data_IF_823524615968
#
_entry.id   IF_823524615968
#
_cell.length_a   1.000
_cell.length_b   1.000
_cell.length_c   1.000
_cell.angle_alpha   90.00
_cell.angle_beta   90.00
_cell.angle_gamma   90.00
#
_symmetry.space_group_name_H-M   'P 1'
#
loop_
_entity.id
_entity.type
_entity.pdbx_description
1 polymer ?
#
# COMPACT_ATOMS: atom_id res chain seq x y z
N UNK A 1 11.85 1.24 1.37
CA UNK A 1 10.92 -0.50 1.27
C UNK A 1 9.99 -0.57 3.00
N UNK A 2 10.87 0.10 3.41
CA UNK A 2 9.76 0.13 5.74
C UNK A 2 9.01 0.89 5.00
N UNK A 3 8.65 1.63 4.22
CA UNK A 3 7.07 2.23 4.27
C UNK A 3 5.93 1.14 2.82
N UNK A 4 6.88 0.43 2.90
CA UNK A 4 5.39 -0.37 1.97
C UNK A 4 5.10 -1.29 3.51
N UNK A 5 6.35 -2.11 4.11
CA UNK A 5 6.21 -2.94 5.92
C UNK A 5 5.48 -1.83 6.25
N UNK A 6 5.23 -0.56 6.29
CA UNK A 6 4.33 0.25 7.41
C UNK A 6 2.93 0.22 6.60
N UNK A 7 2.90 0.19 5.76
CA UNK A 7 1.14 -0.16 4.92
C UNK A 7 0.74 -1.86 5.09
N UNK A 8 1.94 -2.61 4.83
CA UNK A 8 1.19 -3.75 5.17
C UNK A 8 0.61 -4.15 6.72
N UNK A 9 1.49 -3.55 7.43
CA UNK A 9 1.15 -3.62 8.76
C UNK A 9 -0.28 -3.18 9.37
N UNK A 10 -0.35 -1.51 8.56
CA UNK A 10 -1.18 -1.21 8.61
C UNK A 10 -2.58 -1.08 8.00
N UNK A 11 -2.91 -2.54 7.09
CA UNK A 11 -3.54 -2.56 6.55
C UNK A 11 -4.04 -3.82 7.19
N UNK A 12 -3.67 -4.50 7.89
CA UNK A 12 -3.93 -5.65 9.18
C UNK A 12 -4.40 -5.49 9.81
N UNK A 13 -4.07 -4.03 10.82
CA UNK A 13 -4.68 -3.18 11.54
C UNK A 13 -6.17 -2.68 11.40
N UNK A 14 -6.46 -2.44 10.16
CA UNK A 14 -7.20 -2.02 9.94
C UNK A 14 -8.22 -2.59 9.53
N UNK A 15 -7.95 -3.90 9.44
CA UNK A 15 -9.02 -4.88 9.21
C UNK A 15 -9.68 -5.50 10.03
N UNK A 16 -9.18 -5.32 11.33
CA UNK A 16 -8.70 -6.14 12.49
C UNK A 16 -10.43 -5.60 13.41
N UNK A 17 -10.73 -4.68 13.17
CA UNK A 17 -11.82 -3.84 13.41
C UNK A 17 -13.23 -3.93 11.97
N UNK A 18 -14.53 -4.13 12.33
CA UNK A 18 -15.29 -3.30 11.25
C UNK A 18 -15.95 -2.27 11.10
N UNK A 19 -15.32 -1.37 10.65
CA UNK A 19 -14.70 0.01 10.54
C UNK A 19 -16.42 1.08 9.94
N UNK A 20 -17.16 0.15 9.20
CA UNK A 20 -18.20 0.64 8.31
C UNK A 20 -19.43 0.32 8.84
N UNK A 21 -19.08 -1.08 10.28
CA UNK A 21 -20.36 -1.42 11.12
C UNK A 21 -21.46 -2.48 9.99
N UNK A 22 -21.01 -2.88 8.62
CA UNK A 22 -21.31 -3.70 7.79
C UNK A 22 -21.76 -5.42 8.03
N UNK A 23 -20.81 -5.61 9.78
CA UNK A 23 -20.73 -6.99 9.75
C UNK A 23 -19.44 -7.99 8.99
N UNK A 24 -18.59 -7.09 8.06
CA UNK A 24 -17.33 -7.92 7.37
C UNK A 24 -16.61 -6.97 7.89
N UNK A 25 -15.36 -7.54 7.44
CA UNK A 25 -14.06 -6.87 8.10
C UNK A 25 -13.32 -6.84 6.29
N UNK A 26 -12.66 -5.81 6.28
CA UNK A 26 -12.31 -5.73 4.83
C UNK A 26 -11.15 -4.59 5.23
N UNK A 27 -10.28 -4.36 3.91
CA UNK A 27 -9.01 -3.73 4.05
C UNK A 27 -9.14 -2.32 3.09
N UNK A 28 -8.20 -1.40 3.57
CA UNK A 28 -8.78 -0.08 3.11
C UNK A 28 -8.46 -0.19 1.73
N UNK A 29 -9.19 0.86 0.99
CA UNK A 29 -8.76 1.10 -0.21
C UNK A 29 -8.40 2.46 -0.63
N UNK A 30 -8.13 2.93 0.26
CA UNK A 30 -7.52 4.31 0.51
C UNK A 30 -6.10 4.21 1.66
N UNK A 31 -5.11 5.36 1.37
CA UNK A 31 -4.04 5.71 2.02
C UNK A 31 -4.85 7.07 2.99
N UNK A 32 -4.79 7.83 2.54
CA UNK A 32 -5.62 9.26 3.77
C UNK A 32 -7.09 8.75 3.25
N UNK A 33 -7.78 8.92 4.85
CA UNK A 33 -9.04 9.21 4.85
C UNK A 33 -9.72 10.05 4.23
N UNK A 34 -11.32 9.86 3.47
CA UNK A 34 -11.99 11.06 3.38
C UNK A 34 -11.87 12.15 4.50
N UNK A 35 -12.13 13.58 4.84
CA UNK A 35 -12.16 14.33 5.63
C UNK A 35 -13.80 14.00 5.82
N UNK A 36 -13.38 13.69 7.73
CA UNK A 36 -14.69 13.39 8.52
C UNK A 36 -14.89 12.08 8.48
N UNK A 37 -14.18 11.08 8.09
CA UNK A 37 -14.38 9.87 8.15
C UNK A 37 -13.13 8.75 8.48
N UNK A 38 -13.04 7.25 8.73
CA UNK A 38 -12.22 6.57 8.67
C UNK A 38 -12.30 5.27 7.32
N UNK A 39 -11.84 5.77 6.58
CA UNK A 39 -12.22 5.06 5.68
C UNK A 39 -10.86 4.99 4.55
N UNK A 40 -9.53 5.15 5.35
CA UNK A 40 -8.39 4.97 4.58
C UNK A 40 -7.65 4.55 5.77
N UNK A 41 -6.29 4.51 5.61
CA UNK A 41 -5.51 4.08 6.54
C UNK A 41 -4.84 5.26 7.24
N UNK A 42 -4.97 6.39 7.11
CA UNK A 42 -4.93 7.68 8.03
C UNK A 42 -5.49 8.55 8.07
N UNK A 43 -6.28 9.02 9.04
CA UNK A 43 -7.00 10.18 9.60
C UNK A 43 -6.05 10.93 10.70
N UNK A 44 -6.33 12.32 10.57
CA UNK A 44 -5.84 13.03 11.80
C UNK A 44 -6.47 12.52 13.13
N UNK A 45 -6.02 13.01 14.18
CA UNK A 45 -6.86 12.25 15.97
C UNK A 45 -7.86 13.30 15.58
N UNK A 46 -8.91 13.11 15.86
CA UNK A 46 -10.62 13.64 16.52
C UNK A 46 -11.51 12.61 17.41
N UNK A 47 -12.13 13.08 17.87
CA UNK A 47 -13.12 13.40 19.12
C UNK A 47 -13.84 11.48 19.49
N UNK A 48 -12.90 10.55 18.31
CA UNK A 48 -13.90 9.44 18.03
C UNK A 48 -13.01 8.61 19.10
N UNK A 49 -11.96 9.04 19.87
CA UNK A 49 -10.96 7.87 20.36
C UNK A 49 -10.70 6.59 19.93
N UNK A 50 -10.69 6.73 18.40
CA UNK A 50 -10.03 5.93 17.65
C UNK A 50 -8.72 6.68 17.00
N UNK A 51 -7.67 5.12 16.55
CA UNK A 51 -6.09 5.35 16.64
C UNK A 51 -6.15 4.81 15.43
N UNK A 52 -5.82 6.33 14.22
CA UNK A 52 -5.43 5.63 12.93
C UNK A 52 -4.38 4.66 12.91
N UNK A 53 -4.64 3.58 11.74
CA UNK A 53 -3.51 2.67 11.65
C UNK A 53 -2.50 3.34 11.13
N UNK A 54 -1.81 4.31 10.39
CA UNK A 54 -0.71 4.85 10.07
C UNK A 54 -0.15 6.27 10.87
N UNK A 55 0.34 6.53 11.55
CA UNK A 55 1.07 7.47 12.48
C UNK A 55 0.97 8.33 11.94
N UNK A 56 0.67 9.64 13.43
CA UNK A 56 1.02 10.76 12.74
C UNK A 56 2.38 11.74 11.87
N UNK A 57 2.94 10.92 12.05
CA UNK A 57 4.29 11.34 10.13
C UNK A 57 3.45 11.34 9.32
N UNK A 58 2.57 10.74 8.89
CA UNK A 58 1.79 10.58 7.70
C UNK A 58 0.76 12.02 7.29
N UNK A 59 0.58 12.50 8.46
CA UNK A 59 -0.15 13.72 8.01
C UNK A 59 0.72 14.97 7.19
N UNK A 60 2.28 14.73 7.42
CA UNK A 60 2.96 15.44 6.58
C UNK A 60 2.91 15.55 4.93
N UNK A 61 3.13 13.89 4.65
CA UNK A 61 2.77 13.20 3.53
C UNK A 61 1.67 13.77 2.30
N UNK A 62 0.76 14.51 3.23
CA UNK A 62 -0.83 14.23 2.62
C UNK A 62 -0.64 16.23 1.53
N UNK A 63 0.41 16.73 2.50
CA UNK A 63 0.33 17.96 1.26
C UNK A 63 1.48 17.71 -0.16
N UNK A 64 2.28 16.98 0.39
CA UNK A 64 2.86 16.72 -1.30
C UNK A 64 2.34 15.38 -1.74
N UNK A 65 1.27 14.32 -1.41
CA UNK A 65 1.38 13.03 -1.81
C UNK A 65 2.73 12.01 -1.60
N UNK A 66 3.80 12.19 -0.46
CA UNK A 66 4.83 11.29 -0.81
C UNK A 66 5.23 11.39 0.93
N UNK A 67 5.81 9.87 1.05
CA UNK A 67 6.34 10.35 2.39
C UNK A 67 7.96 9.29 1.97
N UNK A 68 8.62 9.98 2.95
CA UNK A 68 9.96 9.80 2.55
C UNK A 68 10.91 9.61 1.05
N UNK A 69 10.28 10.33 0.39
CA UNK A 69 10.66 10.15 -0.87
C UNK A 69 9.99 9.37 -1.93
N UNK A 70 9.15 8.64 -1.27
CA UNK A 70 8.31 7.80 -2.00
C UNK A 70 6.69 8.07 -2.35
N UNK A 71 6.28 7.87 -3.45
CA UNK A 71 5.17 7.84 -3.88
C UNK A 71 3.83 6.70 -3.87
N UNK A 72 2.95 6.59 -3.62
CA UNK A 72 2.03 5.09 -3.20
C UNK A 72 1.18 5.23 -4.72
N UNK A 73 0.67 3.85 -4.18
CA UNK A 73 -0.81 3.27 -5.12
C UNK A 73 -1.27 2.19 -4.26
N UNK A 74 -2.74 1.97 -3.96
CA UNK A 74 -3.14 0.68 -3.80
C UNK A 74 -3.33 0.39 -4.88
N UNK A 75 -3.18 -1.31 -5.07
CA UNK A 75 -3.98 -2.38 -6.07
C UNK A 75 -4.83 -3.05 -5.38
N UNK A 76 -5.64 -3.35 -6.38
CA UNK A 76 -7.07 -4.15 -6.37
C UNK A 76 -6.90 -5.11 -6.65
N UNK A 77 -5.82 -5.90 -7.00
CA UNK A 77 -6.15 -7.19 -7.78
C UNK A 77 -4.70 -7.85 -7.61
N UNK A 78 -4.78 -8.86 -8.36
CA UNK A 78 -3.10 -9.17 -8.25
C UNK A 78 -3.06 -10.21 -9.74
N UNK A 79 -2.12 -10.53 -10.85
CA UNK A 79 -1.91 -11.03 -11.40
C UNK A 79 -1.32 -12.20 -11.45
N UNK A 80 -1.10 -13.39 -12.78
CA UNK A 80 -0.68 -14.40 -12.44
C UNK A 80 0.80 -15.01 -12.10
N UNK A 81 1.14 -13.94 -11.73
CA UNK A 81 2.72 -14.53 -10.89
C UNK A 81 2.78 -14.47 -9.74
N UNK A 82 1.74 -13.95 -9.26
CA UNK A 82 1.59 -13.82 -7.42
C UNK A 82 1.05 -14.66 -7.35
N UNK A 83 1.37 -15.33 -5.65
CA UNK A 83 0.79 -16.58 -5.27
C UNK A 83 -0.60 -16.60 -4.98
N UNK A 84 -1.00 -17.31 -5.57
CA UNK A 84 -2.75 -17.82 -5.59
C UNK A 84 -2.87 -17.61 -6.89
N UNK A 85 -2.01 -17.09 -7.97
CA UNK A 85 -2.66 -16.44 -9.07
C UNK A 85 -2.95 -15.50 -9.14
N UNK A 86 -3.96 -14.89 -10.49
CA UNK A 86 -4.59 -14.06 -10.83
C UNK A 86 -6.11 -14.06 -10.25
N UNK A 87 -6.72 -12.49 -8.98
CA UNK A 87 -7.30 -12.51 -8.86
C UNK A 87 -8.24 -11.09 -8.17
N UNK A 88 -9.54 -10.58 -7.96
CA UNK A 88 -9.57 -9.36 -7.66
C UNK A 88 -9.22 -9.72 -6.12
N UNK A 89 -9.13 -8.45 -5.54
CA UNK A 89 -9.28 -8.26 -4.00
C UNK A 89 -10.64 -7.89 -3.51
N UNK A 90 -11.34 -7.07 -4.79
CA UNK A 90 -12.92 -6.66 -4.67
C UNK A 90 -13.88 -7.75 -4.49
N UNK A 91 -15.08 -7.75 -2.99
CA UNK A 91 -15.99 -8.48 -3.56
C UNK A 91 -16.84 -7.29 -3.55
N UNK A 92 -17.76 -7.63 -4.72
CA UNK A 92 -18.34 -5.34 -5.01
C UNK A 92 -17.37 -4.76 -4.82
N UNK A 93 -17.53 -3.88 -3.29
CA UNK A 93 -17.20 -2.60 -3.73
C UNK A 93 -16.09 -2.66 -2.44
N UNK A 94 -16.17 -3.88 -1.91
CA UNK A 94 -15.76 -4.17 -0.38
C UNK A 94 -13.90 -4.98 -0.93
N UNK A 95 -12.91 -4.48 -0.30
CA UNK A 95 -11.77 -5.00 -0.92
C UNK A 95 -11.21 -6.10 0.18
N UNK A 96 -12.05 -7.46 0.57
CA UNK A 96 -11.92 -8.19 1.86
C UNK A 96 -11.64 -9.30 1.23
N UNK A 97 -10.43 -9.78 0.04
CA UNK A 97 -10.06 -10.91 -0.51
C UNK A 97 -8.52 -10.55 -0.54
N UNK A 98 -7.86 -9.80 0.05
CA UNK A 98 -6.54 -9.15 -0.21
C UNK A 98 -6.13 -7.67 -0.44
N UNK A 99 -4.67 -7.22 -0.37
CA UNK A 99 -4.87 -5.84 -0.60
C UNK A 99 -3.05 -5.96 -1.20
N UNK A 100 -2.63 -4.96 -1.71
CA UNK A 100 -1.33 -4.58 -2.07
C UNK A 100 -1.05 -3.12 -2.58
N UNK A 101 0.19 -2.99 -2.83
CA UNK A 101 0.94 -1.50 -2.81
C UNK A 101 1.88 -1.81 -4.17
N UNK A 102 1.46 -0.55 -4.98
CA UNK A 102 3.24 -0.12 -5.32
C UNK A 102 3.60 1.30 -4.74
N UNK A 103 5.18 1.16 -4.49
CA UNK A 103 5.39 2.45 -4.47
C UNK A 103 6.98 2.63 -5.36
N UNK A 104 7.06 3.93 -5.77
CA UNK A 104 7.92 4.58 -6.65
C UNK A 104 8.95 5.77 -5.99
N UNK A 105 9.87 5.79 -6.46
CA UNK A 105 10.62 7.00 -5.99
C UNK A 105 9.44 8.55 -6.35
N UNK A 106 9.52 9.72 -5.81
CA UNK A 106 8.57 10.49 -6.08
C UNK A 106 9.62 11.59 -7.12
N UNK A 107 11.08 11.10 -7.35
CA UNK A 107 12.14 11.89 -7.89
C UNK A 107 13.19 11.08 -8.22
N UNK A 108 12.82 10.42 -9.23
CA UNK A 108 14.29 9.03 -10.10
C UNK A 108 15.45 9.16 -9.39
N UNK A 109 16.26 8.98 -9.30
CA UNK A 109 18.03 9.03 -8.97
C UNK A 109 17.85 9.88 -7.68
N UNK A 110 17.24 10.48 -7.26
CA UNK A 110 17.08 11.40 -6.29
C UNK A 110 16.93 11.26 -4.68
N UNK A 111 15.29 10.77 -4.77
CA UNK A 111 14.66 10.61 -3.82
C UNK A 111 15.28 8.78 -3.66
N UNK A 112 15.11 7.94 -4.57
CA UNK A 112 15.29 6.75 -4.51
C UNK A 112 15.77 6.09 -6.04
N UNK A 113 15.50 4.79 -6.44
CA UNK A 113 16.08 4.63 -7.40
C UNK A 113 15.10 2.99 -7.56
N UNK A 114 15.04 2.41 -6.88
CA UNK A 114 14.26 1.51 -6.74
C UNK A 114 12.64 1.68 -6.34
N UNK A 115 11.51 0.73 -7.11
CA UNK A 115 10.04 0.84 -6.99
C UNK A 115 9.76 -0.65 -6.07
N UNK A 116 8.91 -0.70 -5.39
CA UNK A 116 8.79 -1.71 -4.46
C UNK A 116 7.11 -1.84 -5.04
N UNK A 117 6.68 -3.13 -4.35
CA UNK A 117 5.31 -3.97 -4.52
C UNK A 117 5.35 -4.67 -2.96
N UNK A 118 3.83 -4.45 -2.64
CA UNK A 118 3.84 -5.26 -1.17
C UNK A 118 2.59 -5.87 -1.64
N UNK A 119 2.23 -7.22 -1.41
CA UNK A 119 0.91 -7.85 -1.48
C UNK A 119 0.41 -8.30 0.57
N UNK A 120 -1.18 -9.03 0.42
CA UNK A 120 -1.38 -9.14 2.07
C UNK A 120 -0.37 -10.56 1.82
N UNK A 121 0.41 -10.96 1.44
CA UNK A 121 1.73 -12.15 1.87
C UNK A 121 2.72 -11.69 2.42
N UNK A 122 2.63 -10.56 2.31
CA UNK A 122 3.80 -10.07 3.41
C UNK A 122 4.86 -9.80 2.12
N UNK A 123 4.89 -10.49 1.37
CA UNK A 123 6.66 -10.51 0.28
C UNK A 123 6.82 -9.03 0.01
N UNK A 124 8.05 -8.72 -0.05
CA UNK A 124 8.74 -6.74 -0.90
C UNK A 124 9.21 -7.59 -2.18
N UNK A 125 8.50 -7.18 -3.44
CA UNK A 125 9.56 -7.14 -4.42
C UNK A 125 10.41 -5.83 -5.07
N UNK A 126 11.42 -5.61 -5.76
CA UNK A 126 11.68 -4.34 -5.84
C UNK A 126 11.91 -4.20 -7.71
N UNK A 127 11.89 -3.28 -8.31
CA UNK A 127 12.69 -3.20 -9.30
C UNK A 127 12.77 -2.05 -10.18
N UNK A 128 13.80 -1.47 -10.97
CA UNK A 128 14.42 -0.33 -11.01
C UNK A 128 13.49 -0.27 -12.40
N UNK A 129 12.49 0.52 -12.16
CA UNK A 129 11.40 0.85 -13.38
C UNK A 129 11.59 1.96 -14.44
N UNK A 130 13.22 2.87 -13.75
CA UNK A 130 13.80 4.26 -14.44
C UNK A 130 13.05 5.34 -14.37
N UNK A 131 13.56 6.46 -15.36
CA UNK A 131 12.97 7.74 -15.43
C UNK A 131 11.57 7.38 -15.21
N UNK A 132 11.25 6.67 -15.99
CA UNK A 132 9.77 6.52 -16.32
C UNK A 132 8.94 5.82 -15.25
N UNK A 133 9.40 5.43 -14.25
CA UNK A 133 8.61 4.76 -13.17
C UNK A 133 7.54 4.83 -12.44
N UNK A 134 6.86 6.36 -12.64
CA UNK A 134 5.86 7.26 -12.32
C UNK A 134 4.78 6.83 -13.01
N UNK A 135 5.07 7.08 -14.32
CA UNK A 135 4.22 6.25 -15.79
C UNK A 135 3.71 5.22 -15.48
N UNK A 136 4.94 4.33 -15.24
CA UNK A 136 4.73 2.53 -15.43
C UNK A 136 3.80 2.25 -13.93
N UNK A 137 3.81 3.28 -12.84
CA UNK A 137 3.25 2.72 -11.87
C UNK A 137 1.76 3.09 -11.93
N UNK A 138 1.64 4.32 -12.17
CA UNK A 138 0.29 4.59 -12.19
C UNK A 138 -0.80 3.87 -13.27
N UNK A 139 0.02 3.10 -14.82
CA UNK A 139 -0.51 2.23 -15.19
C UNK A 139 -0.64 0.99 -14.64
N UNK A 140 0.14 0.81 -13.83
CA UNK A 140 -0.33 -0.74 -12.70
C UNK A 140 -1.51 -0.64 -12.41
N UNK A 141 -2.45 -2.15 -12.80
CA UNK A 141 -3.59 -2.28 -12.31
C UNK A 141 -3.68 -3.59 -11.61
N UNK A 142 -2.65 -4.28 -11.18
CA UNK A 142 -2.42 -5.31 -10.60
C UNK A 142 -1.27 -5.63 -9.68
N UNK A 143 -1.16 -6.15 -8.93
CA UNK A 143 0.29 -6.85 -7.93
C UNK A 143 0.57 -8.42 -9.04
N UNK A 144 1.57 -7.91 -10.14
CA UNK A 144 1.88 -8.87 -10.27
C UNK A 144 3.50 -9.23 -11.04
N UNK A 145 4.11 -9.49 -9.34
CA UNK A 145 5.38 -10.23 -9.42
C UNK A 145 6.20 -11.26 -10.02
N UNK A 146 6.22 -10.61 -11.49
CA UNK A 146 6.93 -11.92 -12.49
C UNK A 146 8.60 -11.32 -12.36
N UNK A 147 9.08 -12.32 -13.31
CA UNK A 147 10.36 -12.29 -13.14
C UNK A 147 11.31 -11.17 -13.28
N UNK A 148 10.95 -9.89 -14.06
CA UNK A 148 11.61 -8.69 -13.55
C UNK A 148 11.45 -7.92 -12.53
N UNK A 149 10.65 -8.62 -11.47
CA UNK A 149 10.69 -8.16 -10.42
C UNK A 149 11.63 -8.82 -9.57
N UNK A 150 12.13 -8.64 -8.00
CA UNK A 150 13.31 -9.12 -7.58
C UNK A 150 12.66 -9.17 -5.81
N UNK A 151 12.64 -10.69 -5.20
CA UNK A 151 12.20 -10.47 -4.06
C UNK A 151 13.28 -10.22 -3.12
N UNK A 152 12.59 -9.12 -2.23
CA UNK A 152 13.72 -8.88 -1.11
C UNK A 152 13.20 -9.31 -0.14
N UNK A 153 14.42 -10.15 0.62
CA UNK A 153 14.36 -10.57 1.74
C UNK A 153 13.86 -10.05 3.20
N UNK A 154 13.30 -10.52 4.01
CA UNK A 154 12.71 -9.25 5.16
C UNK A 154 13.91 -9.11 6.15
N UNK A 155 14.36 -10.28 6.24
CA UNK A 155 15.67 -9.96 7.85
C UNK A 155 16.90 -9.14 6.94
N UNK A 156 17.04 -8.70 5.58
CA UNK A 156 17.82 -7.73 5.32
C UNK A 156 17.27 -6.12 5.76
N UNK A 157 16.51 -5.76 6.48
CA UNK A 157 15.72 -4.77 6.44
C UNK A 157 15.95 -4.43 8.48
N UNK A 158 16.82 -5.48 9.27
CA UNK A 158 16.87 -5.24 10.30
C UNK A 158 17.90 -4.78 10.57
N UNK A 159 18.76 -4.08 10.01
CA UNK A 159 20.10 -3.96 9.85
C UNK A 159 19.95 -2.30 9.80
#
# INVERSE_FOLDING_TARGET
MQSVLAYHDAQMDYASVDRDGDGALEYAQKIFSTPGKHDGLYWAQDDSGQISPLGPSFGKAIADEEWHGYRFRILHGQGPSAPGGAYSYLIGDKMSRGFALIAWPAKYNVTGVMSFMISHEGQVFEKDLGPEGEKLALAMKRFDPDDSWQEVAADQDQE
#
